data_IF_826277678736
#
_entry.id   IF_826277678736
#
_cell.length_a   1.000
_cell.length_b   1.000
_cell.length_c   1.000
_cell.angle_alpha   90.00
_cell.angle_beta   90.00
_cell.angle_gamma   90.00
#
_symmetry.space_group_name_H-M   'P 1'
#
loop_
_entity.id
_entity.type
_entity.pdbx_description
1 polymer ?
#
# COMPACT_ATOMS: atom_id res chain seq x y z
N UNK A 1 -15.34 6.00 -5.88
CA UNK A 1 -15.17 4.93 -4.31
C UNK A 1 -15.18 3.78 -4.69
N UNK A 2 -14.00 3.24 -4.16
CA UNK A 2 -14.09 1.49 -4.49
C UNK A 2 -15.48 1.13 -3.72
N UNK A 3 -16.25 0.01 -4.22
CA UNK A 3 -17.28 -0.82 -3.37
C UNK A 3 -16.85 -1.67 -2.54
N UNK A 4 -17.54 -2.22 -1.67
CA UNK A 4 -16.90 -3.09 -0.70
C UNK A 4 -16.07 -4.61 -0.95
N UNK A 5 -16.94 -5.05 -2.22
CA UNK A 5 -16.43 -6.40 -2.76
C UNK A 5 -15.04 -5.84 -3.25
N UNK A 6 -14.79 -4.61 -4.12
CA UNK A 6 -13.90 -4.30 -4.69
C UNK A 6 -12.69 -3.97 -3.72
N UNK A 7 -12.35 -3.66 -2.67
CA UNK A 7 -12.02 -3.35 -1.50
C UNK A 7 -11.33 -4.75 -0.41
N UNK A 8 -12.29 -5.74 -0.93
CA UNK A 8 -12.01 -7.13 -0.51
C UNK A 8 -11.17 -7.57 -1.71
N UNK A 9 -11.17 -7.64 -2.88
CA UNK A 9 -10.30 -8.12 -3.76
C UNK A 9 -8.85 -7.43 -3.58
N UNK A 10 -8.91 -6.38 -3.19
CA UNK A 10 -7.77 -5.50 -3.56
C UNK A 10 -7.49 -6.06 -2.19
N UNK A 11 -7.47 -6.24 -0.69
CA UNK A 11 -6.85 -6.78 0.54
C UNK A 11 -6.73 -8.24 0.20
N UNK A 12 -7.58 -9.19 -0.38
CA UNK A 12 -6.91 -10.43 -0.62
C UNK A 12 -5.23 -10.48 -1.48
N UNK A 13 -5.55 -9.79 -2.61
CA UNK A 13 -4.28 -9.84 -3.34
C UNK A 13 -3.48 -9.01 -3.00
N UNK A 14 -3.36 -8.00 -1.82
CA UNK A 14 -2.00 -7.62 -0.91
C UNK A 14 -2.16 -8.43 -0.15
N UNK A 15 -3.10 -8.90 0.67
CA UNK A 15 -2.27 -9.93 1.78
C UNK A 15 -1.73 -11.15 1.11
N UNK A 16 -2.20 -11.71 -0.13
CA UNK A 16 -1.20 -12.75 -0.51
C UNK A 16 0.73 -12.03 -0.73
N UNK A 17 0.54 -11.08 -1.51
CA UNK A 17 1.98 -10.47 -2.01
C UNK A 17 2.48 -9.97 -0.68
N UNK A 18 2.02 -9.48 0.71
CA UNK A 18 2.95 -8.63 1.36
C UNK A 18 2.85 -9.64 2.84
N UNK A 19 1.85 -10.45 3.19
CA UNK A 19 2.02 -11.54 4.35
C UNK A 19 3.49 -12.29 4.74
N UNK A 20 4.03 -11.90 5.82
CA UNK A 20 5.56 -12.73 6.07
C UNK A 20 6.64 -11.95 5.64
N UNK A 21 6.27 -10.78 4.74
CA UNK A 21 7.12 -10.17 4.66
C UNK A 21 7.71 -9.01 5.29
N UNK A 22 8.82 -8.51 5.40
CA UNK A 22 9.52 -7.42 6.37
C UNK A 22 9.26 -5.63 5.91
N UNK A 23 9.56 -5.21 5.98
CA UNK A 23 9.48 -3.70 4.90
C UNK A 23 10.96 -3.30 5.58
N UNK A 24 11.48 -3.00 4.41
CA UNK A 24 12.67 -2.74 4.52
C UNK A 24 13.09 -0.97 4.40
N UNK A 25 12.12 -0.73 3.77
CA UNK A 25 12.43 0.96 3.35
C UNK A 25 10.80 1.66 3.34
N UNK A 26 10.49 2.89 3.93
CA UNK A 26 9.36 3.65 3.65
C UNK A 26 9.95 5.09 2.65
N UNK A 27 9.35 5.57 1.98
CA UNK A 27 9.68 6.61 0.88
C UNK A 27 8.13 7.37 0.92
N UNK A 28 8.62 8.52 1.84
CA UNK A 28 7.29 9.12 1.80
C UNK A 28 6.94 10.42 1.10
N UNK A 29 6.64 10.86 -0.05
CA UNK A 29 6.98 12.05 -1.25
C UNK A 29 5.80 13.35 -0.98
N UNK A 30 4.77 12.44 0.08
CA UNK A 30 3.74 13.96 0.36
C UNK A 30 2.72 13.69 1.29
N UNK A 31 3.16 14.05 2.70
CA UNK A 31 2.51 13.92 3.83
C UNK A 31 1.42 15.14 3.89
N UNK A 32 1.11 15.71 2.94
CA UNK A 32 0.03 16.33 3.31
C UNK A 32 -1.29 15.98 2.23
N UNK A 33 -1.24 14.90 2.57
CA UNK A 33 -2.37 14.01 2.40
C UNK A 33 -3.83 14.44 3.21
N UNK A 34 -5.06 13.67 2.48
CA UNK A 34 -6.16 13.79 3.61
C UNK A 34 -6.05 13.95 5.04
N UNK A 35 -5.23 12.99 5.30
CA UNK A 35 -4.44 12.74 6.56
C UNK A 35 -3.25 13.19 6.78
N UNK A 36 -2.98 14.27 7.51
CA UNK A 36 -1.08 14.26 7.42
C UNK A 36 -0.67 13.01 8.40
N UNK A 37 0.56 12.42 7.36
CA UNK A 37 0.94 11.52 7.62
C UNK A 37 1.75 11.77 9.25
N UNK A 38 2.09 10.92 10.08
CA UNK A 38 2.72 10.98 11.25
C UNK A 38 4.32 11.20 10.75
N UNK A 39 5.12 12.08 11.58
CA UNK A 39 6.46 12.44 11.50
C UNK A 39 7.69 11.14 11.56
N UNK A 40 6.63 9.78 12.42
CA UNK A 40 7.64 8.88 12.95
C UNK A 40 6.59 7.61 12.23
N UNK A 41 6.05 7.95 10.71
CA UNK A 41 5.53 6.74 10.52
C UNK A 41 6.51 5.89 9.78
N UNK A 42 8.02 6.54 9.08
CA UNK A 42 8.73 5.54 8.73
C UNK A 42 9.28 4.90 9.74
N UNK A 43 9.52 5.49 10.67
CA UNK A 43 10.10 4.80 11.65
C UNK A 43 9.18 3.52 12.46
N UNK A 44 7.78 3.91 12.44
CA UNK A 44 7.53 2.44 12.50
C UNK A 44 7.27 0.99 12.00
N UNK A 45 7.06 1.56 10.59
CA UNK A 45 7.04 0.63 9.81
C UNK A 45 8.69 -0.05 9.25
N UNK A 46 9.36 0.85 9.19
CA UNK A 46 10.69 0.37 8.95
C UNK A 46 11.15 -1.20 9.70
N UNK A 47 11.57 -2.22 8.98
CA UNK A 47 11.84 -3.36 9.67
C UNK A 47 11.05 -3.98 10.18
N UNK A 48 9.68 -3.93 10.09
CA UNK A 48 8.76 -4.56 10.59
C UNK A 48 8.19 -5.68 9.61
N UNK A 49 7.67 -6.59 10.67
CA UNK A 49 7.28 -7.39 9.67
C UNK A 49 5.60 -7.95 9.68
N UNK A 50 5.23 -7.95 8.18
CA UNK A 50 3.67 -7.92 7.96
C UNK A 50 3.24 -9.70 8.57
N UNK A 51 2.14 -9.01 9.86
CA UNK A 51 1.00 -10.54 10.06
C UNK A 51 0.33 -10.54 8.74
N UNK A 52 -0.83 -9.53 8.41
CA UNK A 52 -1.68 -10.23 7.64
C UNK A 52 -2.42 -8.46 7.05
N UNK A 53 -2.96 -8.34 5.99
CA UNK A 53 -3.56 -7.69 5.76
C UNK A 53 -5.05 -7.82 5.98
N UNK A 54 -5.58 -7.23 6.63
CA UNK A 54 -7.24 -7.15 7.05
C UNK A 54 -7.93 -5.99 6.60
N UNK A 55 -9.15 -6.17 6.91
CA UNK A 55 -10.34 -4.81 6.22
C UNK A 55 -10.93 -5.00 7.80
N UNK A 56 -11.21 -3.52 7.32
CA UNK A 56 -12.50 -2.90 8.40
C UNK A 56 -13.37 -2.26 7.49
N UNK A 57 -15.10 -2.53 7.20
CA UNK A 57 -15.37 -1.64 6.45
C UNK A 57 -14.86 -1.27 5.11
N UNK A 58 -14.05 -0.34 4.49
CA UNK A 58 -14.12 -0.05 3.43
C UNK A 58 -12.30 0.46 3.83
N UNK A 59 -11.68 0.18 4.77
CA UNK A 59 -10.43 0.23 5.31
C UNK A 59 -9.68 -0.89 5.34
N UNK A 60 -8.43 -0.55 4.47
CA UNK A 60 -7.43 -1.93 4.80
C UNK A 60 -6.54 -1.39 5.68
N UNK A 61 -5.81 -2.39 6.28
CA UNK A 61 -5.57 -2.51 7.88
C UNK A 61 -4.25 -3.91 7.73
N UNK A 62 -2.99 -3.03 7.37
CA UNK A 62 -1.40 -3.56 7.56
C UNK A 62 -1.27 -3.52 8.88
N UNK A 63 -1.28 -5.10 9.06
CA UNK A 63 -1.03 -5.42 10.53
C UNK A 63 0.29 -5.89 10.85
N UNK A 64 1.12 -5.52 11.66
CA UNK A 64 2.85 -6.10 11.97
C UNK A 64 2.38 -6.79 13.02
N UNK A 65 3.57 -7.60 13.18
CA UNK A 65 3.88 -8.33 14.51
C UNK A 65 4.07 -7.37 15.50
N UNK A 66 3.58 -7.17 16.93
CA UNK A 66 4.13 -6.60 17.78
C UNK A 66 2.95 -5.59 17.73
N UNK A 67 1.81 -5.88 17.53
CA UNK A 67 0.52 -4.40 17.50
C UNK A 67 0.74 -3.63 16.75
N UNK A 68 1.67 -2.76 16.01
CA UNK A 68 1.89 -1.68 15.05
C UNK A 68 1.09 -2.53 13.75
N UNK A 69 0.10 -1.40 13.22
CA UNK A 69 -0.63 -1.34 11.95
C UNK A 69 -0.77 -0.32 11.44
N UNK A 70 -1.25 -0.26 9.98
CA UNK A 70 -0.93 1.01 9.05
C UNK A 70 -2.95 0.77 8.35
N UNK A 71 -3.33 1.79 8.72
CA UNK A 71 -4.53 2.27 7.67
C UNK A 71 -4.30 2.51 6.21
N UNK A 72 -5.09 1.96 5.46
CA UNK A 72 -5.40 2.72 4.24
C UNK A 72 -6.56 2.86 3.93
N UNK A 73 -6.92 3.49 3.39
CA UNK A 73 -8.34 4.42 2.61
C UNK A 73 -8.21 4.96 1.54
N UNK A 74 -8.71 3.93 0.33
CA UNK A 74 -8.59 4.57 -1.07
C UNK A 74 -9.42 5.70 -1.51
N UNK A 75 -10.58 5.74 -1.04
CA UNK A 75 -11.32 7.25 -1.21
C UNK A 75 -12.05 6.76 -2.64
N UNK A 76 -12.05 8.10 -2.98
CA UNK A 76 -12.49 7.92 -4.30
C UNK A 76 -11.75 7.79 -5.80
N UNK A 77 -9.97 8.02 -5.39
CA UNK A 77 -9.51 7.64 -6.46
C UNK A 77 -7.90 7.29 -6.06
N UNK A 78 -7.82 6.62 -4.60
CA UNK A 78 -6.74 6.02 -4.38
C UNK A 78 -6.40 5.00 -4.91
N UNK A 79 -5.49 4.44 -5.42
CA UNK A 79 -5.15 3.13 -5.63
C UNK A 79 -3.87 2.54 -5.17
N UNK A 80 -3.57 1.12 -5.37
CA UNK A 80 -2.30 0.57 -4.81
C UNK A 80 -1.76 -0.01 -5.83
N UNK A 81 -0.40 0.30 -6.22
CA UNK A 81 0.50 -0.45 -7.46
C UNK A 81 1.50 -0.92 -6.50
N UNK A 82 1.49 -2.86 -7.25
CA UNK A 82 2.77 -3.56 -7.14
C UNK A 82 3.97 -3.49 -7.90
N UNK A 83 5.10 -3.28 -7.73
CA UNK A 83 6.57 -3.63 -8.72
C UNK A 83 7.48 -4.49 -8.16
N UNK A 84 7.69 -4.84 -8.74
CA UNK A 84 9.30 -6.06 -8.73
C UNK A 84 10.23 -5.17 -9.03
N UNK A 85 10.82 -5.18 -8.33
CA UNK A 85 12.21 -4.22 -8.50
C UNK A 85 13.16 -4.63 -9.95
N UNK A 86 13.31 -6.05 -10.07
CA UNK A 86 13.73 -6.80 -11.02
C UNK A 86 13.42 -6.72 -12.27
N UNK A 87 12.03 -5.89 -12.27
CA UNK A 87 11.07 -5.56 -14.12
C UNK A 87 11.12 -4.28 -14.22
N UNK A 88 11.20 -3.86 -15.27
CA UNK A 88 10.86 -2.39 -15.81
C UNK A 88 9.13 -1.77 -15.80
N UNK A 89 8.68 -3.09 -15.55
CA UNK A 89 7.25 -3.02 -15.62
C UNK A 89 6.59 -2.97 -14.17
N UNK A 90 5.53 -2.21 -14.39
CA UNK A 90 4.29 -2.48 -12.87
C UNK A 90 3.81 -3.75 -13.43
N UNK A 91 3.54 -4.63 -12.25
CA UNK A 91 3.10 -5.57 -12.60
C UNK A 91 1.43 -5.63 -12.03
N UNK A 92 1.53 -5.21 -11.13
CA UNK A 92 -0.11 -5.09 -10.69
C UNK A 92 -0.50 -4.03 -10.45
N UNK A 93 -1.83 -3.53 -10.75
CA UNK A 93 -2.88 -2.60 -10.28
C UNK A 93 -3.58 -3.77 -9.52
N UNK A 94 -3.33 -3.52 -7.83
CA UNK A 94 -3.88 -4.04 -6.76
C UNK A 94 -5.35 -3.49 -6.59
N UNK A 95 -6.09 -2.55 -7.79
CA UNK A 95 -7.08 -1.83 -7.69
C UNK A 95 -8.03 -2.47 -8.68
N UNK A 96 -8.83 -2.53 -8.87
CA UNK A 96 -10.00 -2.77 -10.15
C UNK A 96 -9.64 -2.68 -10.87
N UNK A 97 -8.77 -1.24 -11.16
CA UNK A 97 -8.95 -0.20 -11.99
C UNK A 97 -8.31 -0.81 -13.38
N UNK A 98 -7.73 -2.09 -13.11
CA UNK A 98 -6.93 -2.39 -14.44
C UNK A 98 -5.81 -1.35 -15.33
N UNK A 99 -5.58 -0.62 -14.59
CA UNK A 99 -4.12 -0.20 -14.92
C UNK A 99 -2.93 -0.66 -14.77
N UNK A 100 -1.80 -1.55 -15.41
CA UNK A 100 -1.17 -2.36 -15.42
C UNK A 100 0.41 -1.64 -15.35
N UNK A 101 0.05 0.03 -15.49
CA UNK A 101 1.40 0.87 -15.71
C UNK A 101 1.15 2.09 -14.23
N UNK A 102 2.23 2.04 -13.42
CA UNK A 102 2.41 2.99 -12.43
C UNK A 102 2.30 4.07 -13.11
N UNK A 103 1.31 5.36 -12.40
CA UNK A 103 1.19 7.19 -12.64
C UNK A 103 2.58 7.36 -12.56
N UNK A 104 3.21 8.58 -13.27
CA UNK A 104 4.69 8.89 -13.34
C UNK A 104 4.08 10.20 -11.90
N UNK A 105 3.00 10.23 -11.89
CA UNK A 105 2.57 11.69 -10.99
C UNK A 105 1.85 10.85 -9.67
N UNK A 106 2.21 11.88 -8.66
CA UNK A 106 1.18 10.80 -7.38
C UNK A 106 1.00 10.05 -6.39
N UNK A 107 2.22 9.95 -6.96
CA UNK A 107 3.05 8.52 -5.82
C UNK A 107 3.57 9.08 -4.69
N UNK A 108 2.42 8.98 -3.94
CA UNK A 108 2.27 9.13 -2.17
C UNK A 108 3.57 8.32 -1.57
N UNK A 109 3.49 7.82 -1.03
CA UNK A 109 4.30 6.46 -0.26
C UNK A 109 4.91 5.16 -0.92
N UNK A 110 5.63 4.98 -1.09
CA UNK A 110 6.27 3.63 -1.16
C UNK A 110 6.61 3.13 0.23
N UNK A 111 6.35 1.17 0.00
CA UNK A 111 6.49 0.44 0.95
C UNK A 111 7.53 -0.36 0.50
N UNK A 112 8.61 -0.43 0.68
CA UNK A 112 9.65 -1.35 0.21
C UNK A 112 10.09 -2.59 0.53
N UNK A 113 9.68 -3.59 0.22
CA UNK A 113 10.26 -4.75 0.77
C UNK A 113 11.32 -5.55 -0.11
N UNK A 114 11.56 -6.90 0.11
CA UNK A 114 12.58 -7.48 -0.42
C UNK A 114 12.24 -7.75 -2.00
N UNK A 115 12.71 -7.72 -2.58
CA UNK A 115 12.40 -7.64 -4.57
C UNK A 115 11.63 -6.71 -5.02
N UNK A 116 10.27 -6.34 -3.89
CA UNK A 116 9.24 -5.67 -4.57
C UNK A 116 9.16 -4.45 -3.45
N UNK A 117 8.04 -3.53 -4.13
CA UNK A 117 7.69 -2.23 -3.73
C UNK A 117 5.94 -2.14 -4.04
N UNK A 118 5.39 -1.97 -2.44
CA UNK A 118 3.81 -1.39 -2.95
C UNK A 118 3.82 0.58 -2.70
N UNK A 119 2.92 0.85 -3.74
CA UNK A 119 2.95 2.08 -4.16
C UNK A 119 1.70 2.69 -4.15
N UNK A 120 1.01 3.45 -2.81
CA UNK A 120 -0.04 4.36 -2.81
C UNK A 120 0.03 5.64 -3.48
N UNK A 121 -1.10 5.85 -4.87
CA UNK A 121 -1.16 6.65 -5.71
C UNK A 121 -2.31 6.96 -5.41
N UNK A 122 -3.08 8.39 -5.28
CA UNK A 122 -3.84 9.51 -5.26
C UNK A 122 -4.03 10.39 -6.25
N UNK A 123 -4.27 10.82 -7.36
CA UNK A 123 -4.67 11.99 -8.04
C UNK A 123 -5.00 13.16 -6.87
N UNK A 124 -5.37 13.18 -6.21
CA UNK A 124 -6.34 14.16 -5.34
C UNK A 124 -5.15 14.56 -4.26
#
# INVERSE_FOLDING_TARGET
>A
MPELPEVEIVRQSLDKKIRQKKVKKVIIRNRNLRIKIPINFKKKLENKKVSKVSRFSKYLIINFYKGDFCIIHLGMSGTIHLIRDNFKSSLTNLSFYNSPLLPKKHNHIEIIFDKFRIIYNDPR
#
